data_IF_428207666871
#
_entry.id   IF_428207666871
#
_cell.length_a   1.000
_cell.length_b   1.000
_cell.length_c   1.000
_cell.angle_alpha   90.00
_cell.angle_beta   90.00
_cell.angle_gamma   90.00
#
_symmetry.space_group_name_H-M   'P 1'
#
loop_
_entity.id
_entity.type
_entity.pdbx_description
1 polymer ?
#
# COMPACT_ATOMS: atom_id res chain seq x y z
N UNK A 1 -2.97 2.63 12.93
CA UNK A 1 -3.43 2.72 12.10
C UNK A 1 -3.23 1.92 11.14
N UNK A 2 -2.50 1.36 10.74
CA UNK A 2 -2.21 0.03 9.48
C UNK A 2 -1.96 -1.35 10.54
N UNK A 3 -1.56 -1.34 11.54
CA UNK A 3 -1.19 -2.13 12.72
C UNK A 3 -2.75 -2.48 13.03
N UNK A 4 -3.99 -1.45 13.38
CA UNK A 4 -5.15 -2.11 13.44
C UNK A 4 -5.75 -2.82 12.21
N UNK A 5 -5.39 -2.91 11.32
CA UNK A 5 -5.98 -3.83 9.91
C UNK A 5 -4.82 -5.35 9.83
N UNK A 6 -4.03 -5.33 10.97
CA UNK A 6 -2.77 -6.41 11.04
C UNK A 6 -2.14 -6.40 9.32
N UNK A 7 -2.33 -5.18 8.50
CA UNK A 7 -1.49 -4.76 7.73
C UNK A 7 -0.26 -3.95 7.86
N UNK A 8 0.92 -4.55 7.35
CA UNK A 8 2.40 -3.99 7.06
C UNK A 8 2.53 -2.51 6.80
N UNK A 9 2.97 -1.31 7.64
CA UNK A 9 2.71 0.31 6.75
C UNK A 9 3.90 -0.50 5.63
N UNK A 10 4.71 -0.74 5.31
CA UNK A 10 5.29 -1.09 3.84
C UNK A 10 4.97 -1.65 3.16
N UNK A 11 3.63 -2.80 3.08
CA UNK A 11 2.62 -3.31 2.46
C UNK A 11 1.67 -2.50 1.34
N UNK A 12 1.12 -1.51 2.25
CA UNK A 12 0.17 -0.47 1.98
C UNK A 12 1.16 0.82 1.68
N UNK A 13 2.28 1.10 1.81
CA UNK A 13 2.71 2.02 1.04
C UNK A 13 3.61 1.60 -0.43
N UNK A 14 3.55 0.38 -0.27
CA UNK A 14 4.01 -0.44 -1.50
C UNK A 14 2.68 -0.45 -2.88
N UNK A 15 1.05 -0.83 -2.19
CA UNK A 15 0.08 -1.15 -2.83
C UNK A 15 -0.52 0.46 -3.28
N UNK A 16 -0.38 1.07 -2.56
CA UNK A 16 -1.03 2.70 -2.67
C UNK A 16 -1.07 2.97 -3.89
N UNK A 17 0.02 3.47 -5.05
CA UNK A 17 0.73 4.15 -5.91
C UNK A 17 -0.25 3.11 -6.76
N UNK A 18 -1.00 2.04 -6.43
CA UNK A 18 -1.83 1.54 -8.10
C UNK A 18 -3.03 2.01 -7.38
N UNK A 19 -3.53 2.46 -6.55
CA UNK A 19 -4.58 2.97 -6.48
C UNK A 19 -5.03 4.05 -8.10
N UNK A 20 -4.31 4.38 -8.68
CA UNK A 20 -4.13 5.57 -9.74
C UNK A 20 -4.01 4.86 -11.05
N UNK A 21 -5.35 5.23 -12.02
CA UNK A 21 -5.16 4.51 -13.19
C UNK A 21 -3.79 4.51 -14.15
N UNK A 22 -3.23 5.71 -14.10
CA UNK A 22 -2.42 6.10 -15.00
C UNK A 22 -0.36 5.09 -13.66
N UNK A 23 -0.77 4.62 -13.35
CA UNK A 23 0.37 3.82 -12.96
C UNK A 23 0.41 2.79 -13.46
N UNK A 24 1.72 2.27 -13.77
CA UNK A 24 1.92 0.96 -14.62
C UNK A 24 2.98 0.43 -13.80
N UNK A 25 3.16 0.83 -13.02
CA UNK A 25 4.51 0.03 -12.31
C UNK A 25 5.17 1.37 -11.48
N UNK A 26 5.55 0.91 -9.73
CA UNK A 26 6.57 1.25 -9.15
C UNK A 26 7.88 0.89 -9.18
N UNK A 27 9.10 1.56 -8.71
CA UNK A 27 10.17 1.23 -8.50
C UNK A 27 10.26 1.77 -6.92
N UNK A 28 10.82 0.23 -6.12
CA UNK A 28 11.46 -0.05 -5.20
C UNK A 28 12.68 -0.15 -4.83
N UNK A 29 13.28 0.52 -3.79
CA UNK A 29 15.03 0.29 -3.54
C UNK A 29 14.85 -1.32 -2.89
N UNK A 30 16.24 -1.98 -3.13
CA UNK A 30 16.12 -2.88 -2.30
C UNK A 30 17.82 -3.09 -2.44
N UNK A 31 18.52 -3.37 -1.72
CA UNK A 31 19.95 -3.87 -1.26
C UNK A 31 20.43 -5.16 -1.27
N UNK A 32 19.80 -6.28 -1.14
CA UNK A 32 20.22 -7.75 -1.00
C UNK A 32 18.67 -8.15 -1.54
N UNK A 33 19.00 -9.61 -2.06
CA UNK A 33 18.39 -10.68 -2.23
C UNK A 33 17.51 -10.81 -1.63
N UNK A 34 17.70 -10.94 -0.07
CA UNK A 34 16.27 -10.81 0.88
C UNK A 34 15.10 -9.66 1.00
N UNK A 35 15.98 -8.31 0.68
CA UNK A 35 15.11 -7.57 0.25
C UNK A 35 14.37 -7.28 -1.15
N UNK A 36 15.01 -7.82 -1.63
CA UNK A 36 13.94 -8.21 -2.70
C UNK A 36 13.20 -8.88 -2.82
N UNK A 37 13.22 -10.55 -2.16
CA UNK A 37 11.46 -11.25 -1.85
C UNK A 37 10.66 -10.97 -0.72
N UNK A 38 11.28 -9.86 0.01
CA UNK A 38 10.42 -9.32 1.46
C UNK A 38 9.32 -8.41 0.39
N UNK A 39 10.12 -7.80 -0.65
CA UNK A 39 9.10 -6.49 -1.17
C UNK A 39 8.37 -7.61 -2.05
N UNK A 40 8.35 -8.52 -2.57
CA UNK A 40 7.88 -8.92 -3.35
C UNK A 40 6.29 -9.72 -2.34
N UNK A 41 6.96 -10.38 -1.10
CA UNK A 41 5.80 -10.96 -0.42
C UNK A 41 4.78 -9.67 0.31
N UNK A 42 5.81 -8.86 0.85
CA UNK A 42 4.77 -7.41 1.25
C UNK A 42 3.34 -7.35 0.34
N UNK A 43 4.39 -7.01 -1.20
CA UNK A 43 3.22 -6.65 -2.76
C UNK A 43 2.37 -7.49 -2.59
N UNK A 44 2.67 -9.22 -1.96
CA UNK A 44 1.05 -9.95 -2.16
C UNK A 44 0.50 -9.88 -1.43
N UNK A 45 0.39 -9.62 -0.38
CA UNK A 45 -0.33 -9.08 0.84
C UNK A 45 -1.67 -8.61 0.26
N UNK A 46 -2.54 -9.17 0.96
CA UNK A 46 -4.12 -8.57 0.71
C UNK A 46 -4.80 -7.46 1.59
N UNK A 47 -4.63 -6.78 0.98
CA UNK A 47 -5.01 -5.01 2.02
C UNK A 47 -6.29 -4.90 1.96
N UNK A 48 -7.38 -5.10 3.41
CA UNK A 48 -8.80 -4.64 3.14
C UNK A 48 -8.83 -3.32 2.78
N UNK A 49 -10.06 -3.02 1.69
CA UNK A 49 -10.30 -1.64 1.52
C UNK A 49 -10.65 -0.98 2.72
N UNK A 50 -11.42 -0.72 3.88
CA UNK A 50 -11.40 -0.81 5.07
C UNK A 50 -10.23 0.15 5.61
N UNK A 51 -8.61 -0.32 5.32
CA UNK A 51 -7.86 0.05 5.66
C UNK A 51 -7.94 1.99 4.53
N UNK A 52 -7.88 1.81 3.52
CA UNK A 52 -7.93 2.76 2.75
C UNK A 52 -9.14 3.78 3.08
N UNK A 53 -10.13 3.55 3.48
CA UNK A 53 -11.41 4.24 3.73
C UNK A 53 -11.29 4.69 5.20
N UNK A 54 -10.40 4.29 6.18
CA UNK A 54 -10.14 4.31 7.25
C UNK A 54 -9.17 5.72 7.44
N UNK A 55 -8.80 5.61 6.59
CA UNK A 55 -6.96 6.64 6.35
C UNK A 55 -7.78 7.82 5.36
N UNK A 56 -8.59 7.88 4.88
CA UNK A 56 -9.36 9.44 4.53
C UNK A 56 -10.71 9.85 5.76
N UNK A 57 -10.93 8.95 6.21
CA UNK A 57 -11.88 9.62 7.19
C UNK A 57 -11.26 9.90 7.94
N UNK A 58 -9.61 9.87 8.54
CA UNK A 58 -8.91 10.22 9.50
C UNK A 58 -8.05 11.33 9.05
N UNK A 59 -8.62 11.63 8.04
CA UNK A 59 -7.72 13.13 6.79
C UNK A 59 -6.41 12.72 6.74
N UNK A 60 -5.79 11.48 6.59
CA UNK A 60 -4.46 10.98 6.39
C UNK A 60 -4.14 10.64 4.90
N UNK A 61 -5.40 10.96 4.33
CA UNK A 61 -5.53 10.97 2.37
C UNK A 61 -6.52 12.07 2.24
N UNK A 62 -6.46 12.48 1.18
CA UNK A 62 -7.85 13.52 0.80
C UNK A 62 -8.84 12.56 0.42
N UNK A 63 -10.13 13.22 -0.08
CA UNK A 63 -11.42 12.69 -0.20
C UNK A 63 -11.16 12.02 -1.74
N UNK A 64 -10.67 12.99 -2.71
CA UNK A 64 -10.76 12.99 -3.88
C UNK A 64 -9.39 12.15 -4.57
N UNK A 65 -8.38 11.11 -4.12
CA UNK A 65 -7.70 10.74 -4.59
C UNK A 65 -8.10 9.15 -5.10
N UNK A 66 -7.85 9.01 -5.78
CA UNK A 66 -7.90 7.56 -5.97
C UNK A 66 -7.27 6.26 -5.06
N UNK A 67 -8.14 5.01 -4.32
CA UNK A 67 -7.63 4.23 -3.68
C UNK A 67 -7.43 2.97 -4.36
N UNK A 68 -6.67 1.90 -4.01
CA UNK A 68 -6.52 0.65 -4.41
C UNK A 68 -7.67 -0.16 -3.83
N UNK A 69 -8.69 -0.20 -4.32
CA UNK A 69 -10.03 -1.25 -3.98
C UNK A 69 -10.44 -1.70 -5.12
#
# INVERSE_FOLDING_TARGET
MCAEFQVPLRAAALRFPFGHPAVAAAVVGCASPAEVRDNAELFALDIPDELWQALVRRGLLDDDIPLPV
#
